data_IF_440051832740
#
_entry.id   IF_440051832740
#
_cell.length_a   1.000
_cell.length_b   1.000
_cell.length_c   1.000
_cell.angle_alpha   90.00
_cell.angle_beta   90.00
_cell.angle_gamma   90.00
#
_symmetry.space_group_name_H-M   'P 1'
#
loop_
_entity.id
_entity.type
_entity.pdbx_description
1 polymer ?
#
# COMPACT_ATOMS: atom_id res chain seq x y z
N UNK A 1 -4.16 31.34 -6.36
CA UNK A 1 -4.17 29.91 -5.61
C UNK A 1 -3.00 29.23 -5.62
N UNK A 2 -2.72 28.86 -7.34
CA UNK A 2 -1.61 27.54 -7.12
C UNK A 2 0.18 27.94 -7.22
N UNK A 3 0.27 29.66 -7.29
CA UNK A 3 2.13 29.69 -7.08
C UNK A 3 1.74 30.56 -5.84
N UNK A 4 1.09 30.92 -5.06
CA UNK A 4 0.96 30.98 -3.13
C UNK A 4 -0.03 31.13 -2.45
N UNK A 5 -0.94 30.56 -2.76
CA UNK A 5 -1.66 29.82 -1.96
C UNK A 5 -1.94 27.74 -1.63
N UNK A 6 -3.01 27.64 -0.94
CA UNK A 6 -2.81 26.36 -0.33
C UNK A 6 -2.59 25.18 -1.96
N UNK A 7 -2.44 26.19 -2.75
CA UNK A 7 -2.43 24.61 -3.59
C UNK A 7 -1.60 25.06 -4.66
N UNK A 8 0.02 25.87 -3.90
CA UNK A 8 0.97 25.77 -4.38
C UNK A 8 1.88 24.76 -4.83
N UNK A 9 1.43 23.63 -4.69
CA UNK A 9 2.01 22.27 -4.60
C UNK A 9 1.55 21.27 -6.07
N UNK A 10 0.64 22.19 -6.10
CA UNK A 10 -0.61 21.44 -7.29
C UNK A 10 -0.02 21.88 -8.54
N UNK A 11 0.16 21.06 -9.60
CA UNK A 11 0.42 21.38 -11.07
C UNK A 11 -1.05 22.50 -11.36
N UNK A 12 -0.47 23.36 -12.37
CA UNK A 12 -1.83 24.63 -12.93
C UNK A 12 -3.06 23.61 -13.52
N UNK A 13 -2.46 21.80 -14.42
CA UNK A 13 -2.92 21.61 -15.62
C UNK A 13 -3.94 20.90 -14.57
N UNK A 14 -3.09 20.11 -13.61
CA UNK A 14 -4.07 19.44 -12.45
C UNK A 14 -5.30 20.17 -11.67
N UNK A 15 -4.80 21.57 -11.50
CA UNK A 15 -5.97 22.22 -11.09
C UNK A 15 -7.43 22.78 -11.80
N UNK A 16 -6.77 23.00 -13.19
CA UNK A 16 -7.82 23.24 -14.09
C UNK A 16 -8.63 21.81 -14.07
N UNK A 17 -8.30 20.92 -14.13
CA UNK A 17 -8.87 19.40 -14.62
C UNK A 17 -9.55 19.39 -13.16
N UNK A 18 -9.49 19.85 -11.75
CA UNK A 18 -10.11 19.55 -11.02
C UNK A 18 -11.32 21.02 -10.76
N UNK A 19 -11.02 21.91 -11.49
CA UNK A 19 -12.20 23.17 -11.28
C UNK A 19 -13.36 22.56 -12.03
N UNK A 20 -12.89 21.75 -13.36
CA UNK A 20 -13.65 21.52 -14.73
C UNK A 20 -14.54 20.47 -14.23
N UNK A 21 -14.34 19.27 -13.17
CA UNK A 21 -15.11 17.99 -12.74
C UNK A 21 -15.50 18.72 -11.69
N UNK A 22 -15.54 19.36 -10.74
CA UNK A 22 -16.37 20.13 -9.82
C UNK A 22 -17.63 20.76 -10.53
N UNK A 23 -17.09 21.32 -11.97
CA UNK A 23 -18.18 22.21 -12.35
C UNK A 23 -18.81 21.08 -12.91
N UNK A 24 -18.67 20.03 -13.67
CA UNK A 24 -19.75 18.56 -14.05
C UNK A 24 -20.05 18.18 -13.08
N UNK A 25 -19.40 18.31 -11.90
CA UNK A 25 -20.42 17.87 -10.81
C UNK A 25 -21.80 18.59 -9.88
N UNK A 26 -21.70 19.42 -10.54
CA UNK A 26 -22.43 21.19 -10.22
C UNK A 26 -21.85 20.99 -8.47
N UNK A 27 -20.64 21.34 -8.00
CA UNK A 27 -20.06 21.19 -6.99
C UNK A 27 -20.04 23.01 -6.80
N UNK A 28 -19.42 23.60 -8.27
CA UNK A 28 -19.05 24.90 -8.51
C UNK A 28 -19.80 25.47 -9.67
N UNK A 29 -20.29 26.37 -9.91
CA UNK A 29 -20.77 27.32 -11.09
C UNK A 29 -19.54 28.36 -11.49
N UNK A 30 -19.23 29.27 -12.68
CA UNK A 30 -19.11 30.06 -13.15
C UNK A 30 -19.46 30.93 -13.79
N UNK A 31 -19.24 32.10 -12.82
CA UNK A 31 -20.28 33.03 -13.43
C UNK A 31 -20.13 34.00 -15.22
N UNK A 32 -20.25 34.74 -15.92
CA UNK A 32 -20.20 35.53 -16.85
C UNK A 32 -18.86 36.44 -16.66
N UNK A 33 -18.81 36.89 -15.28
CA UNK A 33 -17.70 37.85 -14.48
C UNK A 33 -16.16 37.09 -14.69
N UNK A 34 -16.33 35.41 -14.45
CA UNK A 34 -14.62 34.33 -14.68
C UNK A 34 -14.96 33.83 -12.57
N UNK A 35 -16.33 34.44 -11.98
CA UNK A 35 -15.95 34.41 -10.14
C UNK A 35 -16.75 32.83 -10.64
N UNK A 36 -16.13 32.17 -9.46
CA UNK A 36 -16.49 30.95 -9.27
C UNK A 36 -17.24 30.92 -7.89
N UNK A 37 -18.38 30.12 -7.79
CA UNK A 37 -19.31 30.04 -6.99
C UNK A 37 -19.56 28.89 -6.67
N UNK A 38 -20.69 28.42 -5.60
CA UNK A 38 -21.02 27.29 -5.09
C UNK A 38 -22.11 26.83 -6.19
N UNK A 39 -21.84 25.86 -6.91
CA UNK A 39 -23.19 25.21 -7.76
C UNK A 39 -24.18 24.76 -6.76
N UNK A 40 -25.35 24.28 -7.66
CA UNK A 40 -26.22 23.65 -6.95
C UNK A 40 -26.60 22.59 -5.97
N UNK A 41 -25.21 21.17 -5.98
CA UNK A 41 -24.74 20.48 -5.08
C UNK A 41 -24.11 21.40 -4.19
N UNK A 42 -23.16 21.99 -4.76
CA UNK A 42 -22.05 22.45 -3.54
C UNK A 42 -23.08 23.10 -2.30
N UNK A 43 -23.74 24.19 -2.69
CA UNK A 43 -24.73 25.04 -1.57
C UNK A 43 -25.53 24.02 -0.94
N UNK A 44 -26.07 23.08 -1.56
CA UNK A 44 -26.30 21.77 -0.55
C UNK A 44 -25.52 21.35 0.37
N UNK A 45 -24.38 21.24 -0.02
CA UNK A 45 -23.36 20.38 0.64
C UNK A 45 -22.61 21.29 1.76
N UNK A 46 -22.37 22.49 1.40
CA UNK A 46 -21.50 23.78 2.41
C UNK A 46 -22.68 24.05 3.49
N UNK A 47 -24.00 24.04 3.00
CA UNK A 47 -25.00 24.05 4.38
C UNK A 47 -25.03 22.93 4.79
N UNK A 48 -24.50 21.22 4.77
CA UNK A 48 -24.67 20.50 5.60
C UNK A 48 -24.06 20.52 7.01
N UNK A 49 -24.15 20.19 8.20
CA UNK A 49 -23.71 20.08 9.24
C UNK A 49 -22.67 19.21 9.25
N UNK A 50 -22.67 18.00 8.21
CA UNK A 50 -21.45 16.94 7.92
C UNK A 50 -20.30 17.83 7.02
N UNK A 51 -20.32 18.70 6.52
CA UNK A 51 -19.29 19.88 5.14
C UNK A 51 -18.09 19.91 6.43
N UNK A 52 -18.39 20.56 7.29
CA UNK A 52 -17.35 20.42 8.51
C UNK A 52 -16.76 20.01 9.49
N UNK A 53 -17.37 18.93 9.51
CA UNK A 53 -17.13 18.07 10.30
C UNK A 53 -15.49 17.94 10.13
N UNK A 54 -14.25 17.86 10.95
CA UNK A 54 -12.90 17.13 11.29
C UNK A 54 -13.17 15.93 10.94
N UNK A 55 -13.79 15.18 12.12
CA UNK A 55 -13.77 13.39 12.09
C UNK A 55 -14.28 12.48 10.26
N UNK A 56 -13.42 12.16 9.64
CA UNK A 56 -13.40 11.02 9.15
C UNK A 56 -14.08 9.69 9.39
N UNK A 57 -15.44 9.42 9.40
CA UNK A 57 -15.69 7.91 9.34
C UNK A 57 -14.65 7.16 8.30
N UNK A 58 -13.88 6.25 8.69
CA UNK A 58 -13.24 5.60 7.88
C UNK A 58 -14.08 4.69 7.01
N UNK A 59 -14.31 4.79 5.58
CA UNK A 59 -15.32 3.64 5.15
C UNK A 59 -14.85 1.98 5.11
N UNK A 60 -16.11 1.94 5.43
CA UNK A 60 -16.12 -0.04 6.11
C UNK A 60 -16.57 -0.62 4.59
N UNK A 61 -15.65 -1.48 4.39
CA UNK A 61 -16.30 -2.56 3.00
C UNK A 61 -16.65 -3.58 3.90
N UNK A 62 -18.12 -3.95 3.65
CA UNK A 62 -18.56 -5.32 3.86
C UNK A 62 -18.19 -6.20 3.11
N UNK A 63 -17.68 -7.37 3.91
CA UNK A 63 -17.04 -8.63 3.47
C UNK A 63 -18.36 -9.53 3.55
N UNK A 64 -18.44 -10.17 2.11
CA UNK A 64 -19.68 -11.41 1.42
C UNK A 64 -19.07 -12.59 0.71
N UNK A 65 -19.82 -13.61 1.22
CA UNK A 65 -19.35 -14.97 0.74
C UNK A 65 -20.26 -15.84 0.66
N UNK A 66 -20.35 -16.49 -0.61
CA UNK A 66 -21.69 -17.12 -1.36
C UNK A 66 -23.12 -16.43 -0.32
N UNK A 67 -22.92 -15.02 -0.80
CA UNK A 67 -24.19 -14.22 -0.38
C UNK A 67 -24.51 -14.02 1.43
N UNK A 68 -23.66 -14.38 1.94
CA UNK A 68 -23.97 -14.15 3.36
C UNK A 68 -23.00 -13.38 3.90
N UNK A 69 -23.36 -11.60 4.43
CA UNK A 69 -22.47 -10.97 5.09
C UNK A 69 -21.50 -11.64 6.45
N UNK A 70 -20.73 -11.32 6.15
CA UNK A 70 -19.13 -11.65 7.90
C UNK A 70 -19.15 -10.72 8.37
N UNK A 71 -19.21 -9.87 8.08
CA UNK A 71 -19.23 -8.21 8.79
C UNK A 71 -18.73 -7.42 7.67
N UNK A 72 -17.60 -6.34 8.42
CA UNK A 72 -17.12 -4.87 8.49
C UNK A 72 -15.82 -5.00 8.18
N UNK A 73 -15.27 -4.37 7.62
CA UNK A 73 -13.37 -4.00 7.76
C UNK A 73 -13.59 -2.83 6.97
N UNK A 74 -12.47 -2.02 7.44
CA UNK A 74 -11.71 -0.31 6.96
C UNK A 74 -10.49 -1.19 6.57
N UNK A 75 -10.33 -0.63 5.33
CA UNK A 75 -8.51 -0.96 4.25
C UNK A 75 -8.43 0.42 3.99
N UNK A 76 -6.77 0.73 4.61
CA UNK A 76 -6.24 1.35 4.22
C UNK A 76 -5.02 1.26 2.77
N UNK A 77 -4.64 0.24 2.94
CA UNK A 77 -3.91 -0.58 2.00
C UNK A 77 -4.67 -0.78 0.72
N UNK A 78 -4.00 -0.75 -0.43
CA UNK A 78 -4.22 -1.01 -1.74
C UNK A 78 -5.04 -2.39 -1.71
N UNK A 79 -6.38 -2.41 -1.82
CA UNK A 79 -7.01 -3.52 -2.24
C UNK A 79 -7.33 -3.85 -4.06
N UNK A 80 -6.90 -4.89 -4.09
CA UNK A 80 -6.81 -5.60 -5.52
C UNK A 80 -7.48 -6.75 -5.73
N UNK A 81 -8.02 -7.09 -6.75
CA UNK A 81 -8.57 -8.84 -6.50
C UNK A 81 -7.33 -9.32 -6.42
N UNK A 82 -8.31 -11.12 -5.85
CA UNK A 82 -7.19 -11.81 -6.29
C UNK A 82 -6.16 -11.88 -4.73
N UNK A 83 -6.15 -10.60 -3.93
CA UNK A 83 -4.92 -10.29 -3.19
C UNK A 83 -6.28 -11.65 -1.77
N UNK A 84 -5.26 -12.04 -0.36
CA UNK A 84 -5.37 -12.19 0.25
C UNK A 84 -6.11 -11.75 1.56
N UNK A 85 -7.20 -12.11 2.46
CA UNK A 85 -7.53 -10.87 3.61
C UNK A 85 -7.36 -12.12 4.36
N UNK A 86 -7.38 -11.87 5.53
CA UNK A 86 -7.34 -12.60 6.95
C UNK A 86 -9.25 -11.52 7.60
N UNK A 87 -10.07 -12.34 7.91
CA UNK A 87 -11.04 -11.81 8.40
C UNK A 87 -11.96 -12.76 9.90
N UNK A 88 -11.70 -11.99 10.41
CA UNK A 88 -12.76 -13.15 11.43
C UNK A 88 -11.98 -14.60 11.78
N UNK A 89 -10.52 -14.26 11.97
CA UNK A 89 -9.68 -15.64 12.23
C UNK A 89 -9.65 -16.36 10.85
N UNK A 90 -9.99 -15.78 10.07
CA UNK A 90 -10.34 -16.80 8.77
C UNK A 90 -9.24 -16.06 7.66
N UNK A 91 -8.56 -17.25 6.41
CA UNK A 91 -8.34 -16.26 5.36
C UNK A 91 -9.36 -16.57 4.26
N UNK A 92 -9.07 -15.51 3.76
CA UNK A 92 -9.96 -15.45 2.68
C UNK A 92 -9.05 -14.69 1.12
N UNK A 93 -9.75 -15.20 -0.18
CA UNK A 93 -9.14 -14.49 -1.08
C UNK A 93 -10.48 -13.59 -1.75
N UNK A 94 -10.11 -12.09 -2.36
CA UNK A 94 -10.51 -11.41 -2.34
C UNK A 94 -11.05 -11.40 -4.07
N UNK A 95 -12.74 -11.99 -4.57
CA UNK A 95 -12.78 -12.27 -5.76
C UNK A 95 -12.76 -11.19 -6.35
N UNK A 96 -13.98 -10.26 -5.79
CA UNK A 96 -14.83 -9.23 -6.69
C UNK A 96 -14.75 -7.86 -5.26
N UNK A 97 -14.51 -6.87 -5.72
CA UNK A 97 -14.40 -5.03 -5.14
C UNK A 97 -15.47 -4.50 -5.98
N UNK A 98 -16.36 -3.84 -5.54
CA UNK A 98 -17.60 -2.94 -5.53
C UNK A 98 -17.12 -1.46 -4.54
N UNK A 99 -16.41 -0.50 -5.21
CA UNK A 99 -16.24 0.18 -5.00
C UNK A 99 -17.46 1.52 -4.24
N UNK A 100 -18.31 1.08 -5.56
CA UNK A 100 -19.72 1.91 -5.32
C UNK A 100 -20.56 1.56 -3.78
N UNK A 101 -20.56 0.56 -3.34
CA UNK A 101 -21.48 -0.36 -3.09
C UNK A 101 -20.67 -1.05 -1.39
N UNK A 102 -19.29 -0.41 -1.41
CA UNK A 102 -18.43 -0.74 -0.32
C UNK A 102 -18.51 -1.97 -0.38
N UNK A 103 -18.52 -2.98 -1.07
CA UNK A 103 -18.25 -4.22 -0.73
C UNK A 103 -17.36 -5.23 -1.29
N UNK A 104 -17.02 -6.58 -0.73
CA UNK A 104 -15.63 -6.76 -0.98
C UNK A 104 -16.10 -8.87 -1.12
N UNK A 105 -16.50 -8.98 -1.47
CA UNK A 105 -16.78 -10.45 -2.20
C UNK A 105 -15.61 -11.44 -1.99
N UNK A 106 -15.79 -12.33 -1.26
CA UNK A 106 -14.70 -13.39 -1.24
C UNK A 106 -14.97 -14.80 -0.92
N UNK A 107 -13.86 -15.68 -1.16
CA UNK A 107 -14.25 -16.98 -0.77
C UNK A 107 -13.19 -17.91 0.24
N UNK A 108 -13.20 -18.75 0.57
CA UNK A 108 -11.98 -19.28 1.91
C UNK A 108 -10.97 -19.53 0.91
N UNK A 109 -9.83 -19.46 1.52
CA UNK A 109 -8.50 -19.62 0.98
C UNK A 109 -7.89 -20.54 1.68
N UNK A 110 -7.46 -21.53 1.18
CA UNK A 110 -6.84 -22.45 2.32
C UNK A 110 -5.16 -22.95 2.05
N UNK A 111 -4.54 -21.93 1.31
CA UNK A 111 -2.99 -22.08 1.15
C UNK A 111 -2.35 -20.62 0.94
N UNK A 112 -1.42 -20.44 0.67
CA UNK A 112 -0.25 -19.01 0.76
C UNK A 112 0.26 -18.82 2.14
N UNK A 113 1.25 -17.61 2.08
CA UNK A 113 1.44 -16.94 3.35
C UNK A 113 0.22 -16.67 3.81
N UNK A 114 0.49 -16.13 5.41
CA UNK A 114 -0.52 -15.95 6.40
C UNK A 114 -0.65 -13.94 6.14
N UNK A 115 -1.52 -14.08 5.17
CA UNK A 115 -2.20 -12.44 4.86
C UNK A 115 -1.77 -11.54 6.45
N UNK A 116 -0.89 -10.24 6.20
CA UNK A 116 -0.58 -9.47 7.45
C UNK A 116 -2.20 -9.21 8.02
N UNK A 117 -2.37 -9.15 9.44
CA UNK A 117 -3.24 -8.56 9.96
C UNK A 117 -3.19 -7.10 9.90
N UNK A 118 -4.55 -6.27 8.81
CA UNK A 118 -4.29 -4.99 9.10
C UNK A 118 -4.69 -4.62 10.42
N UNK A 119 -4.14 -4.11 11.25
CA UNK A 119 -4.85 -3.50 12.78
C UNK A 119 -5.67 -2.28 11.77
N UNK A 120 -7.19 -2.36 11.59
CA UNK A 120 -7.88 -1.10 11.23
C UNK A 120 -7.52 0.23 12.36
N UNK A 121 -6.90 0.82 11.60
CA UNK A 121 -6.38 1.88 12.19
C UNK A 121 -5.19 2.30 12.45
N UNK A 122 -4.50 1.65 12.12
CA UNK A 122 -2.90 1.56 12.36
C UNK A 122 -2.41 2.56 11.23
N UNK A 123 -1.24 3.99 11.59
CA UNK A 123 -0.17 4.74 10.76
C UNK A 123 1.01 3.63 9.99
N UNK A 124 0.93 3.56 8.47
CA UNK A 124 1.54 2.84 8.40
C UNK A 124 3.07 3.28 8.67
N UNK A 125 3.76 2.21 8.59
CA UNK A 125 5.09 2.00 9.66
C UNK A 125 6.00 2.76 8.75
N UNK A 126 6.91 3.60 9.18
CA UNK A 126 7.63 4.16 8.14
C UNK A 126 9.25 3.65 7.87
N UNK A 127 9.95 3.68 7.19
CA UNK A 127 11.18 2.89 6.67
C UNK A 127 12.20 2.91 8.30
N UNK A 128 11.91 4.19 8.65
CA UNK A 128 13.04 3.96 9.26
C UNK A 128 12.66 3.21 10.85
N UNK A 129 11.82 2.78 11.21
CA UNK A 129 11.39 1.97 12.13
C UNK A 129 12.12 0.79 11.83
N UNK A 130 11.77 0.24 10.81
CA UNK A 130 12.06 -1.27 10.31
C UNK A 130 13.39 -1.53 9.66
N UNK A 131 13.94 -0.11 9.52
CA UNK A 131 15.77 -0.05 9.53
C UNK A 131 16.44 -0.18 10.87
N UNK A 132 15.72 0.35 11.71
CA UNK A 132 16.21 0.47 13.17
C UNK A 132 15.90 -1.09 13.84
N UNK A 133 14.99 -1.83 13.46
CA UNK A 133 14.79 -3.05 14.19
C UNK A 133 15.82 -3.76 13.40
N UNK A 134 16.17 -4.08 12.25
CA UNK A 134 17.39 -4.57 11.12
C UNK A 134 18.58 -3.98 12.23
N UNK A 135 18.82 -2.89 12.33
CA UNK A 135 19.88 -2.53 13.27
C UNK A 135 20.18 -3.25 14.61
N UNK A 136 19.37 -3.16 15.33
CA UNK A 136 18.78 -4.25 16.57
C UNK A 136 19.09 -5.55 16.35
N UNK A 137 18.54 -5.84 15.32
CA UNK A 137 19.02 -7.31 15.26
C UNK A 137 20.58 -7.59 14.66
N UNK A 138 20.76 -6.75 13.65
CA UNK A 138 22.38 -6.87 13.79
C UNK A 138 23.59 -6.72 14.78
N UNK A 139 23.27 -5.85 16.18
CA UNK A 139 24.00 -5.58 17.07
C UNK A 139 24.15 -6.14 18.17
N UNK A 140 25.11 -6.86 18.74
CA UNK A 140 24.56 -7.61 20.45
C UNK A 140 24.73 -6.39 21.05
N UNK A 141 24.17 -5.31 21.08
CA UNK A 141 24.46 -4.29 22.15
C UNK A 141 23.16 -4.85 23.16
N UNK A 142 23.17 -5.06 24.32
CA UNK A 142 22.23 -4.89 25.53
C UNK A 142 21.77 -4.00 25.18
N UNK A 143 19.85 -3.89 25.77
CA UNK A 143 19.15 -2.73 25.75
C UNK A 143 18.79 -2.81 27.18
N UNK A 144 18.49 -1.56 28.28
CA UNK A 144 18.74 -1.97 29.39
C UNK A 144 17.43 -2.01 29.83
N UNK A 145 16.39 -1.28 28.70
CA UNK A 145 15.06 -1.19 29.36
C UNK A 145 14.04 -2.31 29.09
N UNK A 146 14.77 -3.11 28.56
CA UNK A 146 13.77 -4.93 28.53
C UNK A 146 14.23 -5.36 29.75
N UNK A 147 12.81 -5.74 29.86
CA UNK A 147 13.00 -7.42 31.11
C UNK A 147 13.74 -8.17 30.66
N UNK A 148 13.42 -9.46 31.47
CA UNK A 148 14.05 -10.65 31.39
C UNK A 148 13.68 -11.75 30.20
N UNK A 149 12.37 -11.59 30.20
CA UNK A 149 11.24 -12.15 28.94
C UNK A 149 11.93 -11.81 27.41
N UNK A 150 11.60 -10.71 27.37
CA UNK A 150 11.72 -9.43 26.02
C UNK A 150 13.09 -9.69 26.05
N UNK A 151 14.53 -9.92 26.85
CA UNK A 151 16.34 -9.81 26.45
C UNK A 151 16.43 -11.59 25.87
N UNK A 152 15.39 -12.30 26.23
CA UNK A 152 15.45 -13.59 26.08
C UNK A 152 14.84 -13.56 24.24
N UNK A 153 13.73 -12.87 24.32
CA UNK A 153 12.95 -13.24 22.79
C UNK A 153 13.64 -12.53 22.05
N UNK A 154 14.88 -11.32 22.45
CA UNK A 154 15.64 -10.52 21.51
C UNK A 154 16.85 -11.24 21.47
N UNK A 155 17.16 -11.92 22.12
CA UNK A 155 18.21 -13.29 21.60
C UNK A 155 18.05 -14.35 20.95
N UNK A 156 16.67 -14.69 20.70
CA UNK A 156 16.18 -15.64 20.21
C UNK A 156 16.43 -14.59 18.96
N UNK A 157 15.63 -13.97 18.33
CA UNK A 157 15.03 -12.90 17.13
C UNK A 157 16.80 -12.64 16.38
N UNK A 158 17.55 -12.50 17.46
CA UNK A 158 19.10 -12.35 16.51
C UNK A 158 19.90 -13.34 16.20
N UNK A 159 19.56 -14.68 16.91
CA UNK A 159 19.90 -15.68 16.40
C UNK A 159 19.09 -16.39 15.34
N UNK A 160 18.02 -15.86 15.17
CA UNK A 160 17.42 -16.51 14.23
C UNK A 160 17.51 -15.29 12.59
N UNK A 161 17.81 -14.03 13.14
CA UNK A 161 18.29 -13.30 12.10
C UNK A 161 19.57 -13.68 11.41
N UNK A 162 20.70 -14.27 12.05
CA UNK A 162 22.20 -14.66 11.95
C UNK A 162 21.63 -15.63 11.26
N UNK A 163 21.28 -17.13 11.70
CA UNK A 163 21.20 -18.45 11.01
C UNK A 163 20.93 -18.48 9.56
N UNK A 164 19.72 -17.51 9.63
CA UNK A 164 18.97 -16.86 8.52
C UNK A 164 19.85 -16.04 7.00
N UNK A 165 21.03 -15.81 7.68
CA UNK A 165 21.80 -14.76 7.02
C UNK A 165 21.45 -13.27 6.62
N UNK A 166 20.04 -13.00 7.37
CA UNK A 166 19.56 -11.70 6.43
C UNK A 166 19.99 -10.58 6.75
N UNK A 167 21.25 -10.68 7.30
CA UNK A 167 22.56 -9.35 6.86
C UNK A 167 23.00 -9.18 5.94
N UNK A 168 23.19 -10.70 4.92
CA UNK A 168 23.69 -10.05 3.50
C UNK A 168 22.58 -10.82 2.68
N UNK A 169 21.19 -11.34 2.97
CA UNK A 169 20.30 -11.65 1.60
C UNK A 169 19.00 -10.92 2.05
N UNK A 170 18.23 -10.63 0.83
CA UNK A 170 17.45 -10.05 0.99
C UNK A 170 16.12 -10.83 0.37
N UNK A 171 16.59 -12.36 -0.15
CA UNK A 171 15.43 -13.11 0.18
C UNK A 171 15.79 -14.87 0.39
N UNK A 172 14.95 -15.42 0.88
CA UNK A 172 14.94 -16.79 1.65
C UNK A 172 13.40 -17.32 0.73
N UNK A 173 13.55 -18.69 0.78
CA UNK A 173 12.65 -19.60 0.02
C UNK A 173 12.37 -20.46 1.14
N UNK A 174 11.11 -20.26 1.60
CA UNK A 174 10.40 -20.71 2.77
C UNK A 174 9.06 -21.42 2.10
N UNK A 175 8.65 -22.72 2.67
CA UNK A 175 7.74 -23.47 2.45
C UNK A 175 6.70 -23.15 0.99
N UNK A 176 7.52 -23.15 0.24
CA UNK A 176 6.93 -22.73 -1.63
C UNK A 176 6.97 -21.65 -1.57
N UNK A 177 6.96 -20.82 -0.41
CA UNK A 177 6.73 -19.23 -1.28
C UNK A 177 8.36 -18.75 -0.92
N UNK A 178 8.73 -17.51 -1.76
CA UNK A 178 9.89 -16.34 -1.31
C UNK A 178 9.18 -15.11 -0.60
N UNK A 179 9.92 -15.48 0.28
CA UNK A 179 10.19 -13.72 1.42
C UNK A 179 11.32 -12.97 0.96
N UNK A 180 10.76 -11.64 -0.02
CA UNK A 180 11.54 -10.69 0.14
C UNK A 180 11.72 -9.70 1.46
N UNK A 181 12.67 -9.69 2.30
CA UNK A 181 13.05 -8.74 3.33
C UNK A 181 13.79 -7.71 2.96
N UNK A 182 12.60 -6.60 2.87
CA UNK A 182 12.93 -5.20 2.71
C UNK A 182 13.42 -4.33 3.97
N UNK A 183 12.82 -4.70 4.77
CA UNK A 183 12.97 -3.94 5.93
C UNK A 183 12.77 -2.36 5.72
N UNK A 184 11.70 -2.09 4.96
CA UNK A 184 11.27 -1.12 4.13
C UNK A 184 9.96 -0.67 5.40
N UNK A 185 9.31 0.47 4.68
CA UNK A 185 7.92 1.06 6.04
C UNK A 185 6.96 0.69 4.55
N UNK A 186 5.78 0.93 5.36
CA UNK A 186 4.66 0.27 4.64
C UNK A 186 4.22 0.61 3.17
N UNK A 187 4.91 1.97 2.92
CA UNK A 187 5.16 2.69 1.76
C UNK A 187 5.34 1.87 0.62
N UNK A 188 7.07 1.74 0.77
CA UNK A 188 7.52 1.35 0.03
C UNK A 188 7.16 -0.41 -0.20
N UNK A 189 6.67 -0.90 0.64
CA UNK A 189 6.15 -2.64 0.56
C UNK A 189 5.04 -2.45 -0.45
N UNK A 190 3.97 -1.59 -0.01
CA UNK A 190 3.19 -1.66 -1.18
C UNK A 190 3.20 -1.61 -2.41
N UNK A 191 4.10 -0.20 -2.46
CA UNK A 191 4.61 -0.32 -3.84
C UNK A 191 5.27 -1.43 -4.82
N UNK A 192 5.79 -1.98 -3.86
CA UNK A 192 6.70 -3.07 -4.46
C UNK A 192 5.63 -4.27 -4.49
N UNK A 193 4.51 -5.05 -3.87
CA UNK A 193 3.67 -5.22 -3.86
C UNK A 193 3.00 -5.39 -5.25
N UNK A 194 2.58 -4.07 -5.31
CA UNK A 194 1.73 -3.93 -6.98
C UNK A 194 2.76 -4.16 -7.96
N UNK A 195 4.33 -3.38 -7.77
CA UNK A 195 5.21 -4.01 -8.94
C UNK A 195 5.00 -5.17 -8.98
N UNK A 196 5.03 -6.12 -8.21
CA UNK A 196 5.02 -7.77 -8.50
C UNK A 196 3.95 -8.26 -8.82
N UNK A 197 2.64 -7.48 -8.09
CA UNK A 197 1.71 -7.74 -8.57
C UNK A 197 1.76 -7.78 -10.70
N UNK A 198 1.57 -6.53 -10.66
CA UNK A 198 1.12 -5.81 -12.07
C UNK A 198 2.12 -7.32 -13.61
N UNK A 199 3.17 -7.87 -12.40
CA UNK A 199 3.68 -8.75 -13.38
C UNK A 199 2.62 -10.19 -12.98
N UNK A 200 2.13 -10.59 -12.44
CA UNK A 200 1.49 -11.75 -11.72
C UNK A 200 1.92 -12.90 -10.62
N UNK A 201 2.54 -12.03 -9.49
CA UNK A 201 2.73 -12.42 -8.76
C UNK A 201 1.85 -12.56 -7.68
N UNK A 202 1.58 -13.40 -7.03
CA UNK A 202 0.98 -13.11 -5.75
C UNK A 202 1.91 -12.54 -4.50
N UNK A 203 1.75 -11.54 -4.42
CA UNK A 203 2.23 -10.99 -3.17
C UNK A 203 1.70 -9.90 -2.34
N UNK A 204 2.06 -10.12 -1.06
CA UNK A 204 1.69 -9.93 0.16
C UNK A 204 2.93 -9.33 1.06
N UNK A 205 2.65 -7.80 1.65
CA UNK A 205 3.12 -7.00 2.51
C UNK A 205 2.98 -7.72 4.17
N UNK A 206 3.87 -8.28 4.36
CA UNK A 206 4.18 -8.57 5.81
C UNK A 206 4.83 -8.20 6.41
N UNK A 207 4.98 -6.73 6.85
CA UNK A 207 5.77 -5.65 7.53
C UNK A 207 7.15 -5.81 7.17
N UNK A 208 7.63 -6.86 7.64
CA UNK A 208 9.30 -6.62 7.32
C UNK A 208 10.00 -7.34 6.37
N UNK A 209 9.10 -8.13 5.69
CA UNK A 209 9.20 -8.49 4.26
C UNK A 209 7.86 -8.94 3.26
N UNK A 210 8.06 -9.16 2.10
CA UNK A 210 7.08 -9.50 0.95
C UNK A 210 6.83 -10.97 1.04
N UNK A 211 5.49 -11.44 1.33
CA UNK A 211 5.88 -12.88 0.90
C UNK A 211 5.15 -13.12 -0.74
N UNK A 212 6.26 -13.62 -1.43
CA UNK A 212 5.48 -14.32 -2.83
C UNK A 212 5.31 -15.52 -2.75
N UNK A 213 3.61 -15.52 -3.02
CA UNK A 213 3.27 -17.34 -2.84
C UNK A 213 3.53 -18.06 -4.37
N UNK A 214 3.83 -19.29 -4.20
CA UNK A 214 3.72 -20.47 -5.02
C UNK A 214 5.00 -19.61 -6.02
N UNK A 215 6.36 -19.11 -5.43
CA UNK A 215 7.51 -18.61 -6.02
C UNK A 215 8.49 -18.91 -5.71
N UNK A 216 9.68 -18.97 -6.50
CA UNK A 216 10.90 -19.23 -6.01
C UNK A 216 12.35 -18.44 -6.47
N UNK A 217 13.59 -18.08 -6.13
CA UNK A 217 14.03 -17.11 -6.26
C UNK A 217 14.02 -16.32 -7.40
N UNK A 218 14.16 -17.61 -8.78
CA UNK A 218 14.60 -17.33 -9.88
C UNK A 218 13.55 -16.26 -10.29
N UNK A 219 11.90 -16.78 -10.21
CA UNK A 219 11.49 -16.27 -10.37
C UNK A 219 10.94 -14.75 -10.14
N UNK A 220 10.90 -14.68 -8.66
CA UNK A 220 11.40 -13.43 -8.56
C UNK A 220 12.41 -12.42 -9.35
N UNK A 221 13.90 -12.84 -9.33
CA UNK A 221 15.02 -12.15 -10.22
C UNK A 221 14.45 -11.89 -11.59
N UNK A 222 13.62 -12.46 -12.44
CA UNK A 222 13.56 -12.66 -13.81
C UNK A 222 12.11 -11.34 -13.47
N UNK A 223 11.35 -11.93 -12.81
CA UNK A 223 10.16 -10.17 -12.34
C UNK A 223 10.61 -8.84 -12.20
N UNK A 224 12.12 -9.36 -11.57
CA UNK A 224 12.75 -7.42 -11.19
C UNK A 224 13.29 -7.28 -12.37
N UNK A 225 13.93 -8.23 -12.91
CA UNK A 225 14.69 -8.02 -14.44
C UNK A 225 13.83 -7.39 -15.15
N UNK A 226 12.38 -7.64 -15.62
CA UNK A 226 11.53 -7.51 -16.44
C UNK A 226 11.05 -5.95 -15.74
N UNK A 227 10.94 -5.80 -14.37
CA UNK A 227 10.39 -4.45 -13.99
C UNK A 227 11.12 -3.23 -14.38
N UNK A 228 12.47 -3.70 -13.72
CA UNK A 228 13.78 -2.28 -14.50
C UNK A 228 13.82 -2.48 -15.94
N UNK A 229 13.95 -3.39 -16.02
CA UNK A 229 13.65 -2.99 -18.18
C UNK A 229 12.94 -2.23 -18.91
N UNK A 230 11.53 -2.51 -17.73
CA UNK A 230 10.45 -1.48 -18.48
C UNK A 230 10.43 0.21 -18.42
N UNK A 231 11.63 0.44 -17.58
CA UNK A 231 11.47 1.97 -17.26
C UNK A 231 10.75 2.62 -16.02
N UNK A 232 10.25 3.77 -16.55
CA UNK A 232 9.60 4.45 -15.18
C UNK A 232 8.24 4.40 -15.02
N UNK A 233 7.78 3.51 -13.79
CA UNK A 233 6.63 3.26 -13.58
C UNK A 233 5.71 4.42 -13.02
N UNK A 234 4.51 4.81 -13.43
CA UNK A 234 4.08 5.80 -13.53
C UNK A 234 2.92 5.70 -12.36
N UNK A 235 2.87 6.38 -11.68
CA UNK A 235 1.18 6.29 -10.36
C UNK A 235 -0.03 5.22 -10.95
N UNK A 236 -0.42 5.58 -12.10
CA UNK A 236 -1.37 5.40 -12.99
C UNK A 236 -1.79 4.00 -12.76
N UNK A 237 -0.26 3.41 -13.23
CA UNK A 237 0.01 1.87 -14.19
C UNK A 237 -0.33 1.10 -13.14
N UNK A 238 0.38 1.47 -11.63
CA UNK A 238 0.46 0.42 -10.48
C UNK A 238 -1.25 0.79 -10.18
N UNK A 239 -1.86 1.87 -9.97
CA UNK A 239 -3.13 1.94 -9.33
C UNK A 239 -4.61 1.44 -9.80
N UNK A 240 -4.09 0.84 -11.15
CA UNK A 240 -5.31 0.40 -12.26
C UNK A 240 -5.81 -0.28 -11.57
N UNK A 241 -5.67 -1.66 -11.17
CA UNK A 241 -6.07 -2.54 -10.23
C UNK A 241 -6.43 -1.95 -8.84
N UNK A 242 -6.16 -0.92 -8.12
CA UNK A 242 -6.42 -0.73 -7.24
C UNK A 242 -7.94 -0.36 -6.82
N UNK A 243 -8.76 -0.68 -6.13
CA UNK A 243 -9.87 -0.28 -5.91
C UNK A 243 -10.53 0.85 -5.27
N UNK A 244 -9.73 0.58 -3.72
CA UNK A 244 -9.95 1.62 -2.86
C UNK A 244 -9.16 2.69 -2.61
N UNK A 245 -9.40 3.52 -3.64
CA UNK A 245 -8.71 4.61 -4.10
C UNK A 245 -8.84 6.31 -3.03
N UNK A 246 -10.72 5.63 -2.75
CA UNK A 246 -10.85 6.91 -2.30
C UNK A 246 -10.89 6.51 -0.26
N UNK A 247 -9.58 7.05 0.41
CA UNK A 247 -9.94 6.88 1.64
C UNK A 247 -10.05 8.40 2.02
N UNK A 248 -10.00 9.53 1.65
CA UNK A 248 -10.41 10.41 2.45
C UNK A 248 -12.07 11.11 2.31
N UNK A 249 -12.28 11.58 3.36
CA UNK A 249 -13.94 12.24 3.14
C UNK A 249 -14.18 13.19 1.55
N UNK A 250 -13.08 13.45 1.37
CA UNK A 250 -13.60 14.26 -0.33
C UNK A 250 -12.91 13.58 -1.54
N UNK A 251 -12.64 12.77 -0.99
CA UNK A 251 -11.85 12.02 -2.06
C UNK A 251 -12.84 11.38 -3.81
N UNK A 252 -14.32 11.36 -3.21
CA UNK A 252 -15.14 10.87 -4.41
C UNK A 252 -15.34 12.36 -4.96
N UNK A 253 -14.91 13.44 -5.01
CA UNK A 253 -14.88 14.67 -5.41
C UNK A 253 -13.81 15.36 -5.81
N UNK A 254 -13.03 13.80 -6.62
CA UNK A 254 -11.70 14.43 -7.25
C UNK A 254 -11.68 13.74 -8.36
N UNK A 255 -11.22 14.56 -10.08
CA UNK A 255 -11.20 12.88 -10.78
C UNK A 255 -10.16 12.28 -11.07
N UNK A 256 -10.27 10.94 -11.32
CA UNK A 256 -9.34 9.74 -11.27
C UNK A 256 -8.13 10.31 -11.34
N UNK A 257 -7.62 10.93 -12.23
CA UNK A 257 -6.14 11.50 -13.00
C UNK A 257 -5.81 11.96 -11.46
N UNK A 258 -6.41 13.09 -10.62
CA UNK A 258 -6.13 13.66 -9.47
C UNK A 258 -6.43 12.75 -8.16
N UNK A 259 -7.11 11.90 -8.14
CA UNK A 259 -7.54 10.99 -7.35
C UNK A 259 -6.10 9.98 -7.33
N UNK A 260 -5.61 9.38 -8.22
CA UNK A 260 -4.13 8.58 -8.68
C UNK A 260 -3.01 9.40 -7.85
N UNK A 261 -2.89 10.55 -7.95
CA UNK A 261 -2.25 11.22 -7.87
C UNK A 261 -1.89 11.82 -6.07
N UNK A 262 -2.95 11.74 -5.86
CA UNK A 262 -3.20 12.31 -4.36
C UNK A 262 -3.10 10.79 -3.84
N UNK A 263 -3.34 10.03 -3.78
CA UNK A 263 -3.09 8.39 -3.20
C UNK A 263 -2.08 8.32 -3.68
N UNK A 264 -1.53 8.09 -4.25
CA UNK A 264 0.09 7.48 -4.75
C UNK A 264 0.78 8.78 -3.77
N UNK A 265 0.58 9.68 -3.14
CA UNK A 265 1.57 10.46 -2.56
C UNK A 265 1.14 10.07 -1.20
N UNK A 266 0.55 9.40 -1.00
CA UNK A 266 0.25 8.84 0.73
C UNK A 266 0.76 8.16 0.88
N UNK A 267 0.44 7.03 -0.02
CA UNK A 267 0.46 5.68 -0.39
C UNK A 267 1.69 4.68 -1.21
N UNK A 268 2.24 5.57 -1.85
CA UNK A 268 3.19 4.99 -2.24
C UNK A 268 4.90 5.51 -2.26
N UNK A 269 5.82 5.20 -3.00
CA UNK A 269 6.83 5.44 -2.74
C UNK A 269 7.93 4.61 -3.43
N UNK A 270 7.55 5.46 -5.05
CA UNK A 270 7.76 4.59 -6.67
C UNK A 270 9.59 4.35 -6.35
N UNK A 271 10.38 5.96 -6.01
CA UNK A 271 11.79 5.66 -6.47
C UNK A 271 12.61 4.90 -5.54
N UNK A 272 11.83 5.00 -4.47
CA UNK A 272 12.21 3.86 -3.08
C UNK A 272 12.72 2.63 -3.46
N UNK A 273 11.07 2.14 -3.83
CA UNK A 273 11.00 0.99 -4.63
C UNK A 273 12.05 0.54 -5.11
N UNK A 274 11.83 1.22 -6.97
CA UNK A 274 12.94 0.80 -7.82
C UNK A 274 14.56 1.18 -7.44
N UNK A 275 14.50 1.73 -6.56
CA UNK A 275 16.23 1.69 -5.95
C UNK A 275 16.49 0.37 -4.57
N UNK A 276 15.75 -0.23 -4.63
CA UNK A 276 15.52 -1.34 -3.55
C UNK A 276 15.79 -2.37 -4.46
N UNK A 277 14.82 -2.39 -5.96
CA UNK A 277 14.94 -3.72 -6.53
C UNK A 277 16.16 -3.69 -7.85
N UNK A 278 16.67 -2.26 -7.32
CA UNK A 278 18.00 -2.42 -7.98
C UNK A 278 19.12 -3.28 -7.11
N UNK A 279 19.11 -2.90 -5.77
CA UNK A 279 20.13 -3.89 -4.88
C UNK A 279 19.76 -5.57 -4.49
N UNK A 280 18.53 -5.69 -5.27
CA UNK A 280 18.55 -7.31 -5.20
C UNK A 280 18.95 -7.67 -5.99
N UNK A 281 19.17 -7.21 -7.41
CA UNK A 281 19.72 -7.77 -8.56
C UNK A 281 21.13 -7.46 -7.92
N UNK A 282 21.59 -6.33 -7.91
CA UNK A 282 23.02 -6.14 -7.40
C UNK A 282 23.81 -7.67 -6.79
N UNK A 283 22.77 -7.82 -5.07
CA UNK A 283 23.00 -8.90 -4.60
C UNK A 283 23.18 -10.22 -5.04
N UNK A 284 22.35 -10.44 -6.15
CA UNK A 284 22.48 -11.60 -6.95
C UNK A 284 23.46 -12.01 -7.97
N UNK A 285 24.48 -11.02 -8.11
CA UNK A 285 25.36 -10.66 -9.22
C UNK A 285 26.57 -11.06 -8.12
N UNK A 286 26.99 -10.76 -6.67
CA UNK A 286 28.08 -10.47 -6.54
C UNK A 286 27.80 -12.61 -5.88
N UNK A 287 26.87 -13.01 -5.76
CA UNK A 287 26.76 -14.17 -5.20
C UNK A 287 27.07 -15.32 -6.60
N UNK A 288 26.85 -14.87 -7.62
CA UNK A 288 27.75 -15.78 -9.10
C UNK A 288 29.26 -15.63 -9.11
N UNK A 289 29.23 -14.29 -8.93
CA UNK A 289 31.23 -14.40 -8.74
C UNK A 289 31.68 -15.42 -7.72
N UNK A 290 31.34 -14.95 -6.84
CA UNK A 290 32.04 -16.10 -5.87
C UNK A 290 31.99 -17.34 -5.53
N UNK A 291 30.82 -18.38 -6.71
CA UNK A 291 30.69 -19.20 -6.71
C UNK A 291 31.12 -20.10 -8.22
#
# INVERSE_FOLDING_TARGET
MVETGPFSNIEKHDFIILLRYLGQKKLITQESSGLLLHGELGEKLVNHYEFYSAFISNEEYRIESNGKSLGSISLKNPLTPNMGLIFAGRRWRVLEINSEAKIIMVMPDKGGAIPYFENTGTAMVHSRIRQRMKEILLHSQEIPFLDATAQKMLAEAREYFRVSNLENTFIREMGGSTLLFTWQGDRVNNTLVLMLGSLGLDASNEGVHICISNSKKSMLHATVKKLLSNGIITPAQLLKEVKNLESEKWDWALPKTVLDKSYASVALEIELAMDFLVKVLEETNINKVCN
#
